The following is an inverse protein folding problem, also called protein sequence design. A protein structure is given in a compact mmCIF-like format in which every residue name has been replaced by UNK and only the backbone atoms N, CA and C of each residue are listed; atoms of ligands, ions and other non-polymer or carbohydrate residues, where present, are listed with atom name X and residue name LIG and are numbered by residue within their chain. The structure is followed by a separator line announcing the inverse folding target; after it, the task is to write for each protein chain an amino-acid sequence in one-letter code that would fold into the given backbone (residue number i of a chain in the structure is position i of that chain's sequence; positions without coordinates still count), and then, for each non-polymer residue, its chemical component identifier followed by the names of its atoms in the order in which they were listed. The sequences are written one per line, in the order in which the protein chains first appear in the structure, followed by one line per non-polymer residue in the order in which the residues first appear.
data_IF_937884848026
#
_entry.id   IF_937884848026
#
_cell.length_a   1.000
_cell.length_b   1.000
_cell.length_c   1.000
_cell.angle_alpha   90.00
_cell.angle_beta   90.00
_cell.angle_gamma   90.00
#
_symmetry.space_group_name_H-M   'P 1'
#
loop_
_entity.id
_entity.type
_entity.pdbx_description
1 polymer ?
#
# COMPACT_ATOMS: atom_id res chain seq x y z
N UNK A 1 18.12 -27.94 4.63
CA UNK A 1 18.50 -27.67 6.10
C UNK A 1 18.50 -26.25 6.14
N UNK A 2 17.24 -25.21 6.23
CA UNK A 2 17.09 -24.49 6.62
C UNK A 2 16.49 -24.74 7.74
N UNK A 3 17.52 -23.02 8.38
CA UNK A 3 17.32 -23.30 10.14
C UNK A 3 16.20 -21.72 10.10
N UNK A 4 14.91 -22.31 10.57
CA UNK A 4 13.54 -21.24 10.85
C UNK A 4 14.36 -20.11 11.69
N UNK A 5 13.98 -18.68 10.85
CA UNK A 5 14.16 -17.44 11.64
C UNK A 5 12.92 -17.30 12.59
N UNK A 6 13.66 -17.97 13.76
CA UNK A 6 12.38 -17.32 14.99
C UNK A 6 12.39 -16.25 15.72
N UNK A 7 11.49 -15.98 14.41
CA UNK A 7 10.81 -14.01 14.54
C UNK A 7 10.24 -13.88 15.68
N UNK A 8 10.56 -13.95 16.88
CA UNK A 8 9.79 -13.12 18.09
C UNK A 8 9.87 -12.19 18.39
N UNK A 9 9.84 -11.64 17.87
CA UNK A 9 9.41 -9.79 18.75
C UNK A 9 8.81 -9.30 17.70
N UNK A 10 7.32 -9.59 17.42
CA UNK A 10 6.75 -8.26 16.75
C UNK A 10 6.33 -7.14 17.49
N UNK A 11 7.10 -6.04 17.19
CA UNK A 11 7.39 -4.91 18.59
C UNK A 11 5.91 -4.09 18.41
N UNK A 12 5.25 -4.21 17.27
CA UNK A 12 3.56 -3.66 17.14
C UNK A 12 3.20 -4.15 16.30
N UNK A 13 1.80 -4.39 16.68
CA UNK A 13 0.72 -5.30 15.66
C UNK A 13 -0.90 -4.53 15.61
N UNK A 14 -1.21 -3.94 14.53
CA UNK A 14 -2.19 -2.93 14.42
C UNK A 14 -3.46 -3.78 12.80
N UNK A 15 -4.40 -3.57 13.02
CA UNK A 15 -5.22 -3.95 11.81
C UNK A 15 -5.40 -2.80 11.61
N UNK A 16 -4.35 -1.41 11.35
CA UNK A 16 -5.05 -0.21 10.89
C UNK A 16 -3.68 0.13 9.89
N UNK A 17 -3.45 0.48 8.83
CA UNK A 17 -2.54 0.82 8.53
C UNK A 17 -1.82 1.86 8.21
N UNK A 18 -2.73 3.31 8.89
CA UNK A 18 -2.00 4.37 9.27
C UNK A 18 -1.16 4.18 10.25
N UNK A 19 -1.80 3.46 11.56
CA UNK A 19 -1.33 3.41 12.79
C UNK A 19 0.32 2.37 12.84
N UNK A 20 0.71 2.07 11.72
CA UNK A 20 1.89 1.36 11.31
C UNK A 20 2.61 2.17 10.58
N UNK A 21 2.02 2.86 9.77
CA UNK A 21 2.80 4.21 9.06
C UNK A 21 3.71 4.96 10.35
N UNK A 22 2.29 5.08 11.37
CA UNK A 22 2.93 6.69 12.19
C UNK A 22 3.97 5.60 13.20
N UNK A 23 4.06 4.68 13.65
CA UNK A 23 4.71 3.52 14.42
C UNK A 23 6.19 4.00 13.55
N UNK A 24 6.26 3.20 12.01
CA UNK A 24 7.61 3.04 11.58
C UNK A 24 8.00 4.69 10.99
N UNK A 25 7.60 5.93 11.18
CA UNK A 25 7.64 7.13 11.26
C UNK A 25 8.58 7.95 12.38
N UNK A 26 7.78 7.16 13.65
CA UNK A 26 8.50 7.08 15.08
C UNK A 26 9.48 6.13 15.16
N UNK A 27 10.78 5.66 14.12
CA UNK A 27 11.58 5.04 14.05
C UNK A 27 11.48 3.50 14.88
N UNK A 28 10.06 2.87 15.27
CA UNK A 28 9.75 1.52 16.22
C UNK A 28 10.03 0.61 15.52
N UNK A 29 10.60 0.37 14.06
CA UNK A 29 10.75 -0.15 13.44
C UNK A 29 10.84 -0.36 11.86
N UNK A 30 10.56 -1.57 10.92
CA UNK A 30 10.42 -1.72 9.22
C UNK A 30 8.89 -2.31 9.13
N UNK A 31 8.79 -1.78 7.77
CA UNK A 31 6.84 -2.14 7.63
C UNK A 31 7.51 -2.34 6.05
N UNK A 32 6.18 -3.24 5.95
CA UNK A 32 5.75 -3.05 4.33
C UNK A 32 4.36 -2.52 4.28
N UNK A 33 4.27 -1.32 3.74
CA UNK A 33 3.37 0.12 3.53
C UNK A 33 2.93 -0.22 1.39
N UNK A 34 1.62 -0.19 1.44
CA UNK A 34 1.69 0.41 -0.16
C UNK A 34 2.72 1.78 -0.46
N UNK A 35 3.20 1.66 -2.10
CA UNK A 35 4.10 3.23 -2.39
C UNK A 35 3.09 4.46 -1.89
N UNK A 36 1.96 4.59 -2.60
CA UNK A 36 0.74 5.33 -1.90
C UNK A 36 0.88 6.06 -0.67
N UNK A 37 0.95 5.30 0.39
CA UNK A 37 0.81 5.86 1.25
C UNK A 37 1.91 6.30 1.91
N UNK A 38 3.12 5.94 1.82
CA UNK A 38 4.90 6.28 2.18
C UNK A 38 5.40 7.16 1.65
N UNK A 39 4.72 7.70 0.26
CA UNK A 39 4.92 8.41 -0.78
C UNK A 39 5.55 9.79 0.20
N UNK A 40 4.72 10.41 0.87
CA UNK A 40 4.61 11.93 1.50
C UNK A 40 6.16 11.45 2.55
N UNK A 41 6.04 10.83 3.16
CA UNK A 41 7.47 10.33 4.38
C UNK A 41 8.10 10.17 3.64
N UNK A 42 8.76 9.02 2.59
CA UNK A 42 9.89 9.23 1.84
C UNK A 42 10.36 10.26 1.68
N UNK A 43 9.62 11.13 0.70
CA UNK A 43 9.68 12.52 -0.15
C UNK A 43 10.36 13.46 0.99
N UNK A 44 9.93 13.32 2.06
CA UNK A 44 10.11 14.06 3.36
C UNK A 44 11.39 13.57 3.67
N UNK A 45 11.90 12.18 3.70
CA UNK A 45 13.58 12.25 4.03
C UNK A 45 12.95 11.22 5.68
N UNK A 46 11.73 11.03 6.12
CA UNK A 46 11.27 10.42 7.37
C UNK A 46 11.05 9.19 7.25
N UNK A 47 11.14 8.41 5.94
CA UNK A 47 11.34 7.29 5.96
C UNK A 47 12.39 6.60 4.81
N UNK A 48 13.12 5.72 4.90
CA UNK A 48 13.97 4.57 3.68
C UNK A 48 13.16 4.02 3.42
N UNK A 49 13.74 3.37 1.90
CA UNK A 49 13.14 2.35 1.15
C UNK A 49 14.64 0.97 1.92
N UNK A 50 14.34 0.31 2.70
CA UNK A 50 15.05 -1.08 2.87
C UNK A 50 14.97 -2.37 1.85
N UNK A 51 15.64 -2.90 1.69
CA UNK A 51 15.52 -4.30 1.57
C UNK A 51 15.45 -3.86 -0.32
N UNK A 52 15.61 -3.03 -1.27
CA UNK A 52 15.78 -2.83 -2.47
C UNK A 52 15.33 -3.44 -3.71
N UNK A 53 16.09 -4.82 -3.12
CA UNK A 53 15.57 -6.32 -4.01
C UNK A 53 14.54 -6.98 -3.73
N UNK A 54 13.53 -6.85 -2.85
CA UNK A 54 12.55 -7.43 -2.58
C UNK A 54 11.56 -6.71 -2.77
N UNK A 55 10.61 -7.56 -2.97
CA UNK A 55 9.28 -6.90 -3.53
C UNK A 55 8.00 -7.83 -2.81
N UNK A 56 6.94 -7.74 -2.47
CA UNK A 56 5.50 -7.99 -1.99
C UNK A 56 5.79 -9.25 -3.02
N UNK A 57 5.50 -10.70 -2.40
CA UNK A 57 4.84 -11.35 -3.52
C UNK A 57 3.66 -11.79 -4.40
N UNK A 58 2.89 -10.92 -3.10
CA UNK A 58 1.02 -10.97 -3.43
C UNK A 58 1.45 -9.61 -4.75
N UNK A 59 1.01 -9.18 -5.63
CA UNK A 59 0.01 -8.08 -5.99
C UNK A 59 -1.36 -7.86 -5.80
N UNK A 60 -1.18 -6.64 -5.04
CA UNK A 60 -2.43 -6.20 -4.25
C UNK A 60 -3.46 -5.22 -5.24
N UNK A 61 -4.50 -5.43 -5.41
CA UNK A 61 -5.39 -4.48 -6.22
C UNK A 61 -6.63 -3.90 -5.31
N UNK A 62 -6.91 -2.54 -6.03
CA UNK A 62 -8.21 -2.15 -5.70
C UNK A 62 -9.24 -2.24 -6.05
N UNK A 63 -10.74 -2.82 -6.21
CA UNK A 63 -11.85 -2.97 -7.02
C UNK A 63 -12.83 -2.19 -6.21
N UNK A 64 -13.46 -1.75 -7.30
CA UNK A 64 -14.70 -1.26 -6.82
C UNK A 64 -15.94 -2.28 -6.57
N UNK A 65 -16.53 -2.84 -5.56
CA UNK A 65 -17.57 -3.56 -5.40
C UNK A 65 -19.09 -3.17 -5.43
N UNK A 66 -19.89 -3.63 -6.22
CA UNK A 66 -21.26 -2.96 -6.42
C UNK A 66 -21.94 -4.56 -6.06
N UNK A 67 -23.06 -4.10 -5.49
CA UNK A 67 -24.07 -5.24 -5.26
C UNK A 67 -24.77 -6.37 -6.26
N UNK A 68 -24.74 -7.55 -6.18
CA UNK A 68 -25.63 -8.50 -7.59
C UNK A 68 -26.57 -7.94 -8.30
N UNK A 69 -26.40 -7.27 -9.67
CA UNK A 69 -27.69 -7.09 -10.36
C UNK A 69 -27.23 -6.21 -11.78
N UNK A 70 -28.12 -6.22 -12.00
CA UNK A 70 -27.48 -5.50 -14.14
C UNK A 70 -27.71 -4.14 -14.03
N UNK A 71 -28.21 -3.51 -12.83
CA UNK A 71 -28.48 -2.16 -13.37
C UNK A 71 -27.59 -1.68 -12.28
N UNK A 72 -26.40 -0.79 -12.86
CA UNK A 72 -25.53 0.26 -12.32
C UNK A 72 -25.93 1.32 -12.85
N UNK A 73 -26.70 2.18 -12.20
CA UNK A 73 -26.77 3.66 -12.29
C UNK A 73 -25.67 4.32 -13.16
N UNK A 74 -26.03 5.17 -14.25
CA UNK A 74 -25.13 6.07 -15.42
C UNK A 74 -24.26 6.93 -14.14
N UNK A 75 -25.00 7.60 -13.44
CA UNK A 75 -23.39 8.36 -12.55
C UNK A 75 -23.01 7.61 -11.35
N UNK A 76 -23.32 6.51 -11.58
CA UNK A 76 -22.23 5.30 -10.70
C UNK A 76 -21.17 5.26 -11.47
N UNK A 77 -21.63 4.77 -12.67
CA UNK A 77 -20.30 3.70 -13.83
C UNK A 77 -19.53 5.29 -14.09
N UNK A 78 -19.83 6.72 -14.40
CA UNK A 78 -19.58 7.51 -14.83
C UNK A 78 -18.09 8.15 -13.30
N UNK A 79 -18.93 7.96 -12.13
CA UNK A 79 -18.35 8.10 -11.90
C UNK A 79 -16.90 7.24 -10.87
N UNK A 80 -17.18 5.99 -11.10
CA UNK A 80 -15.97 4.68 -11.21
C UNK A 80 -15.16 4.70 -12.27
N UNK A 81 -16.10 5.04 -13.58
CA UNK A 81 -15.08 5.28 -14.88
C UNK A 81 -14.08 6.03 -15.06
N UNK A 82 -14.66 7.15 -14.00
CA UNK A 82 -13.97 8.97 -13.82
C UNK A 82 -12.29 8.33 -12.70
N UNK A 83 -12.60 7.30 -11.39
CA UNK A 83 -11.73 7.15 -10.43
C UNK A 83 -11.00 6.23 -11.20
N UNK A 84 -10.82 5.36 -11.54
CA UNK A 84 -10.36 3.91 -12.20
C UNK A 84 -9.39 4.99 -13.23
N UNK A 85 -9.97 5.71 -14.30
CA UNK A 85 -8.46 6.42 -15.24
C UNK A 85 -7.88 7.50 -14.65
N UNK A 86 -8.17 8.47 -13.41
CA UNK A 86 -7.48 9.41 -12.32
C UNK A 86 -6.73 8.50 -11.73
N UNK A 87 -6.99 6.96 -10.70
CA UNK A 87 -5.87 6.30 -10.16
C UNK A 87 -4.78 5.09 -11.19
N UNK A 88 -4.92 4.84 -12.26
CA UNK A 88 -4.56 4.44 -13.29
C UNK A 88 -3.27 5.61 -13.79
N UNK A 89 -3.71 6.71 -13.95
CA UNK A 89 -2.98 7.86 -14.38
C UNK A 89 -1.46 8.72 -13.27
N UNK A 90 -2.33 8.00 -12.15
CA UNK A 90 -1.40 8.73 -10.95
C UNK A 90 -0.08 7.71 -10.80
N UNK A 91 1.51 8.58 -10.66
CA UNK A 91 2.44 8.19 -10.71
C UNK A 91 2.65 7.43 -9.32
N UNK A 92 2.03 7.38 -7.98
CA UNK A 92 1.79 7.05 -6.48
C UNK A 92 1.54 5.57 -7.24
N UNK A 93 0.83 5.11 -7.63
CA UNK A 93 -0.08 3.79 -8.30
C UNK A 93 0.60 3.14 -9.07
N UNK A 94 1.60 3.79 -10.03
CA UNK A 94 2.61 3.40 -10.84
C UNK A 94 3.82 3.01 -9.88
N UNK A 95 4.27 1.87 -9.61
CA UNK A 95 5.40 1.66 -9.17
C UNK A 95 6.72 2.19 -9.28
N UNK A 96 6.40 3.49 -8.69
CA UNK A 96 7.86 4.52 -8.63
C UNK A 96 8.41 5.17 -7.91
N UNK A 97 8.53 4.19 -6.39
CA UNK A 97 9.78 4.10 -5.67
C UNK A 97 10.45 3.47 -6.08
N UNK A 98 11.72 3.55 -7.39
CA UNK A 98 12.26 2.80 -8.16
C UNK A 98 13.66 3.37 -7.48
N UNK A 99 13.80 4.65 -6.90
CA UNK A 99 15.23 5.31 -6.41
C UNK A 99 15.02 4.79 -4.76
#
# INVERSE_FOLDING_TARGET
MARGIAARTVRQSTNISEALLTAVIRATGIALLPGWMVSQAVQRGELVRVLPDWRSAAKVSVYALMPPGTLVPAKTRVFIDTLCHQLTSSPLWQDELKR
#
